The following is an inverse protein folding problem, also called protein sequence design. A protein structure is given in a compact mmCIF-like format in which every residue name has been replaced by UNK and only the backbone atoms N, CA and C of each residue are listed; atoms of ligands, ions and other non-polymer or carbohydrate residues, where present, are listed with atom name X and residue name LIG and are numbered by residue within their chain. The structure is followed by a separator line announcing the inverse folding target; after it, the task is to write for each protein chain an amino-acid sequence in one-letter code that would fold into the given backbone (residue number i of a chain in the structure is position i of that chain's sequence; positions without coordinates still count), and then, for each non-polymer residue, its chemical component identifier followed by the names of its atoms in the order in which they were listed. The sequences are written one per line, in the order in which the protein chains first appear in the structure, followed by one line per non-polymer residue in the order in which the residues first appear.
data_IF_958443782872
#
_entry.id   IF_958443782872
#
_cell.length_a   1.000
_cell.length_b   1.000
_cell.length_c   1.000
_cell.angle_alpha   90.00
_cell.angle_beta   90.00
_cell.angle_gamma   90.00
#
_symmetry.space_group_name_H-M   'P 1'
#
loop_
_entity.id
_entity.type
_entity.pdbx_description
1 polymer ?
#
# COMPACT_ATOMS: atom_id res chain seq x y z
N UNK A 1 3.21 -0.68 4.57
CA UNK A 1 3.39 0.16 3.52
C UNK A 1 4.24 1.00 4.25
N UNK A 2 5.34 1.84 3.87
CA UNK A 2 6.02 2.60 4.27
C UNK A 2 6.12 4.30 3.67
N UNK A 3 5.74 5.30 3.87
CA UNK A 3 5.23 6.62 3.40
C UNK A 3 6.19 7.59 3.69
N UNK A 4 7.65 8.18 3.57
CA UNK A 4 8.73 9.08 4.10
C UNK A 4 7.99 10.49 3.44
N UNK A 5 7.38 11.69 4.07
CA UNK A 5 7.32 13.07 3.54
C UNK A 5 8.32 13.85 4.17
N UNK A 6 8.80 14.54 4.03
CA UNK A 6 9.82 15.47 4.15
C UNK A 6 9.08 16.93 3.87
N UNK A 7 8.74 18.49 4.97
CA UNK A 7 8.46 19.56 4.64
C UNK A 7 9.79 20.50 4.36
N UNK A 8 10.12 20.57 3.40
CA UNK A 8 11.04 21.80 2.95
C UNK A 8 10.98 23.07 3.72
N UNK A 9 9.45 23.70 3.81
CA UNK A 9 10.07 25.18 4.05
C UNK A 9 10.09 25.11 5.64
N UNK A 10 10.25 26.71 5.47
CA UNK A 10 10.24 27.47 7.11
C UNK A 10 9.38 27.50 8.23
N UNK A 11 8.49 26.82 8.03
CA UNK A 11 7.16 26.90 8.77
C UNK A 11 6.51 25.10 8.52
N UNK A 12 5.79 25.21 10.01
CA UNK A 12 5.35 24.05 9.70
C UNK A 12 3.89 23.97 8.98
N UNK A 13 4.21 22.14 8.27
CA UNK A 13 2.96 22.07 7.65
C UNK A 13 2.04 20.91 7.76
N UNK A 14 0.87 20.75 7.41
CA UNK A 14 0.10 20.06 7.32
C UNK A 14 0.33 18.59 6.60
N UNK A 15 0.55 17.48 7.09
CA UNK A 15 1.27 16.26 5.95
C UNK A 15 -0.16 15.11 6.28
N UNK A 16 -0.55 14.50 4.81
CA UNK A 16 -1.56 14.11 4.85
C UNK A 16 -1.03 12.65 4.38
N UNK A 17 -1.43 11.32 4.98
CA UNK A 17 -1.31 10.23 4.85
C UNK A 17 -2.62 9.69 4.08
N UNK A 18 -2.53 9.10 2.99
CA UNK A 18 -3.76 8.76 2.33
C UNK A 18 -3.27 7.57 1.53
N UNK A 19 -4.35 6.26 2.23
CA UNK A 19 -4.34 4.87 1.21
C UNK A 19 -5.69 5.03 1.23
N UNK A 20 -5.68 3.67 -0.13
CA UNK A 20 -7.22 2.97 -0.56
C UNK A 20 -6.78 1.33 -0.35
N UNK A 21 -7.67 0.86 0.91
CA UNK A 21 -6.92 -0.45 1.39
C UNK A 21 -8.68 -1.08 0.78
N UNK A 22 -8.29 -2.84 0.68
CA UNK A 22 -9.41 -3.27 0.38
C UNK A 22 -10.73 -3.49 1.38
N UNK A 23 -11.50 -3.60 1.53
CA UNK A 23 -12.78 -4.34 2.78
C UNK A 23 -12.54 -4.89 3.30
N UNK A 24 -12.24 -5.89 3.37
CA UNK A 24 -11.52 -7.21 3.69
C UNK A 24 -10.46 -7.28 4.12
N UNK A 25 -9.81 -6.06 4.39
CA UNK A 25 -8.49 -6.11 5.30
C UNK A 25 -8.65 -5.82 6.55
N UNK A 26 -7.73 -5.75 7.21
CA UNK A 26 -7.84 -5.57 8.43
C UNK A 26 -6.17 -4.61 8.83
N UNK A 27 -6.50 -3.51 9.36
CA UNK A 27 -5.44 -2.96 9.68
C UNK A 27 -4.47 -3.11 10.92
N UNK A 28 -3.56 -4.35 11.41
CA UNK A 28 -2.69 -4.68 12.75
C UNK A 28 -1.82 -3.75 13.23
N UNK A 29 -1.17 -2.86 12.01
CA UNK A 29 -0.53 -1.39 13.14
C UNK A 29 -0.36 -0.15 11.50
N UNK A 30 -0.77 0.84 12.58
CA UNK A 30 -0.02 1.95 12.12
C UNK A 30 0.60 2.87 12.99
N UNK A 31 1.70 3.17 12.97
CA UNK A 31 2.84 4.32 13.51
C UNK A 31 3.22 5.41 12.18
N UNK A 32 3.32 6.55 13.11
CA UNK A 32 4.02 8.08 12.47
C UNK A 32 5.58 7.90 13.35
N UNK A 33 6.51 7.71 12.79
CA UNK A 33 8.13 8.17 13.09
C UNK A 33 8.27 9.63 13.21
N UNK A 34 8.19 10.84 13.63
CA UNK A 34 8.93 12.24 13.23
C UNK A 34 9.95 12.48 14.41
N UNK A 35 11.19 12.79 14.05
CA UNK A 35 12.20 13.20 14.15
C UNK A 35 12.80 11.77 15.62
N UNK A 36 12.94 11.06 14.92
CA UNK A 36 13.04 9.52 15.95
C UNK A 36 11.92 8.92 16.70
N UNK A 37 11.33 9.92 16.77
CA UNK A 37 10.16 9.32 18.09
C UNK A 37 8.91 8.60 17.15
N UNK A 38 8.38 7.36 17.78
CA UNK A 38 7.46 6.82 17.23
C UNK A 38 6.46 6.90 17.94
N UNK A 39 5.41 7.14 16.81
CA UNK A 39 4.09 7.17 17.98
C UNK A 39 3.08 6.17 16.91
N UNK A 40 2.41 5.05 17.76
CA UNK A 40 1.72 3.91 18.08
C UNK A 40 0.16 4.75 17.69
N UNK A 41 -0.72 4.41 16.26
CA UNK A 41 -1.62 4.56 16.52
C UNK A 41 -2.84 3.73 17.20
N UNK A 42 -3.58 4.15 17.92
CA UNK A 42 -4.61 3.23 18.57
C UNK A 42 -6.32 2.56 17.83
N UNK A 43 -6.46 1.63 16.78
CA UNK A 43 -6.75 1.57 16.00
C UNK A 43 -8.15 1.41 16.81
N UNK A 44 -8.93 2.36 16.57
CA UNK A 44 -10.82 2.40 17.31
C UNK A 44 -11.55 2.36 16.01
N UNK A 45 -12.83 1.77 16.79
CA UNK A 45 -13.74 2.21 16.42
C UNK A 45 -14.48 3.15 15.14
N UNK A 46 -14.67 2.80 14.04
CA UNK A 46 -15.12 3.76 13.08
C UNK A 46 -15.82 5.42 13.55
N UNK A 47 -16.58 5.08 14.21
CA UNK A 47 -17.21 6.19 14.96
C UNK A 47 -16.56 7.02 15.80
N UNK A 48 -15.90 6.56 16.49
CA UNK A 48 -15.33 7.44 17.97
C UNK A 48 -14.06 8.03 17.61
N UNK A 49 -13.32 7.36 16.35
CA UNK A 49 -12.52 8.12 16.02
C UNK A 49 -12.58 9.56 14.73
N UNK A 50 -14.23 9.72 14.31
CA UNK A 50 -14.41 10.41 13.63
C UNK A 50 -14.59 11.84 14.50
N UNK A 51 -14.76 11.71 15.78
CA UNK A 51 -15.46 13.07 16.21
C UNK A 51 -14.15 13.50 16.98
N UNK A 52 -13.00 12.63 17.15
CA UNK A 52 -11.73 12.87 17.90
C UNK A 52 -10.58 13.18 16.53
N UNK A 53 -11.38 12.83 15.50
CA UNK A 53 -10.11 13.67 14.24
C UNK A 53 -10.52 15.37 14.24
N UNK A 54 -11.91 15.57 14.21
CA UNK A 54 -12.30 16.91 13.88
C UNK A 54 -12.21 17.94 14.99
N UNK A 55 -11.91 16.84 16.24
CA UNK A 55 -11.79 18.17 17.19
C UNK A 55 -10.04 18.17 17.35
N UNK A 56 -8.84 17.45 16.88
CA UNK A 56 -7.72 17.65 17.15
C UNK A 56 -7.21 18.33 15.84
N UNK A 57 -7.70 18.02 14.37
CA UNK A 57 -7.56 19.16 13.14
C UNK A 57 -7.36 20.18 13.89
N UNK A 58 -8.90 20.74 13.87
CA UNK A 58 -9.47 22.09 14.62
C UNK A 58 -8.36 22.45 16.00
N UNK A 59 -7.59 21.59 16.50
CA UNK A 59 -6.71 22.19 17.56
C UNK A 59 -5.38 22.18 17.06
N UNK A 60 -5.12 22.02 15.78
CA UNK A 60 -4.07 21.62 15.50
C UNK A 60 -2.87 20.30 15.65
N UNK A 61 -3.74 19.39 16.18
CA UNK A 61 -3.02 18.22 17.00
C UNK A 61 -2.85 17.23 15.59
N UNK A 62 -1.99 16.25 15.71
CA UNK A 62 -2.55 14.89 14.56
C UNK A 62 -3.34 13.71 15.00
N UNK A 63 -3.98 13.51 13.90
CA UNK A 63 -5.36 12.86 14.17
C UNK A 63 -5.20 11.95 12.71
N UNK A 64 -6.05 10.18 12.93
CA UNK A 64 -5.88 9.59 11.91
C UNK A 64 -7.43 9.08 11.88
N UNK A 65 -8.21 8.65 10.88
CA UNK A 65 -9.66 8.64 10.49
C UNK A 65 -9.48 7.35 9.36
N UNK A 66 -10.56 6.22 9.27
CA UNK A 66 -10.75 5.42 8.33
C UNK A 66 -12.01 5.53 8.23
N UNK A 67 -12.20 6.25 6.67
CA UNK A 67 -13.58 6.44 6.02
C UNK A 67 -13.72 5.33 4.72
N UNK A 68 -14.90 5.18 4.85
CA UNK A 68 -15.38 3.87 3.18
C UNK A 68 -15.30 4.86 2.29
N UNK A 69 -14.25 3.90 1.06
CA UNK A 69 -14.17 4.36 -0.23
C UNK A 69 -14.71 3.84 -0.85
N UNK A 70 -16.15 4.16 -1.68
CA UNK A 70 -16.69 3.01 -2.77
C UNK A 70 -16.96 1.81 -2.52
N UNK A 71 -17.22 1.04 -3.24
CA UNK A 71 -17.79 -0.37 -2.98
C UNK A 71 -16.62 -1.06 -2.43
N UNK A 72 -15.69 -1.42 -2.88
CA UNK A 72 -14.68 -2.38 -2.80
C UNK A 72 -13.41 -1.94 -1.60
N UNK A 73 -13.43 -0.90 -1.65
CA UNK A 73 -12.20 -0.28 -1.06
C UNK A 73 -12.71 0.96 0.16
N UNK A 74 -11.81 0.77 1.51
CA UNK A 74 -11.73 2.04 2.54
C UNK A 74 -10.51 2.60 2.25
N UNK A 75 -10.90 4.18 2.34
CA UNK A 75 -9.62 5.60 2.66
C UNK A 75 -9.58 5.43 4.27
N UNK A 76 -7.99 4.70 4.29
CA UNK A 76 -7.21 4.86 5.31
C UNK A 76 -6.53 6.69 5.13
N UNK A 77 -6.94 7.73 5.96
CA UNK A 77 -6.31 9.06 5.86
C UNK A 77 -6.16 9.32 7.55
N UNK A 78 -4.44 10.34 7.42
CA UNK A 78 -3.95 10.39 8.64
C UNK A 78 -3.67 11.89 8.73
N UNK A 79 -3.66 12.77 9.04
CA UNK A 79 -3.14 14.47 8.60
C UNK A 79 -2.47 14.27 10.30
N UNK A 80 -1.32 15.02 10.08
CA UNK A 80 0.24 14.94 10.88
C UNK A 80 0.69 16.94 11.00
N UNK A 81 0.74 17.77 11.84
CA UNK A 81 1.46 19.08 11.69
C UNK A 81 3.06 18.78 11.79
N UNK A 82 3.77 18.27 11.11
CA UNK A 82 5.27 18.48 11.42
C UNK A 82 5.86 19.61 11.39
N UNK A 83 7.05 20.12 11.85
CA UNK A 83 7.86 21.27 12.24
C UNK A 83 8.07 21.60 10.95
N UNK A 84 9.06 23.15 10.88
CA UNK A 84 9.35 23.57 9.31
C UNK A 84 11.01 22.80 9.45
N UNK A 85 11.59 21.86 8.24
CA UNK A 85 12.67 21.34 7.77
C UNK A 85 12.66 19.99 8.27
N UNK A 86 11.45 19.36 8.77
CA UNK A 86 11.26 17.73 9.07
C UNK A 86 10.73 17.27 8.55
N UNK A 87 10.75 15.93 8.75
CA UNK A 87 9.99 14.73 7.88
C UNK A 87 9.21 13.86 8.91
N UNK A 88 8.64 12.83 8.47
CA UNK A 88 7.39 12.09 9.12
C UNK A 88 7.49 10.76 8.31
N UNK A 89 7.57 9.48 8.41
CA UNK A 89 7.68 8.54 8.12
C UNK A 89 6.39 7.83 8.93
N UNK A 90 5.79 7.17 7.61
CA UNK A 90 3.79 6.62 8.29
C UNK A 90 4.43 4.85 7.76
N UNK A 91 4.10 4.79 8.47
CA UNK A 91 3.97 3.26 8.69
C UNK A 91 2.59 2.20 9.08
N UNK A 92 1.71 1.86 7.72
CA UNK A 92 0.70 0.88 7.71
C UNK A 92 0.73 -0.60 7.47
N UNK A 93 0.34 -1.50 8.47
CA UNK A 93 0.73 -3.21 8.30
C UNK A 93 -0.96 -3.25 8.24
N UNK A 94 -1.28 -3.52 7.06
CA UNK A 94 -2.65 -4.84 6.90
C UNK A 94 -2.74 -6.09 6.30
N UNK A 95 -3.54 -6.70 6.84
CA UNK A 95 -3.32 -8.15 6.45
C UNK A 95 -5.09 -8.54 5.49
N UNK A 96 -4.94 -9.47 4.82
CA UNK A 96 -6.14 -9.50 3.58
C UNK A 96 -6.17 -10.64 3.87
N UNK A 97 -7.40 -12.02 3.86
CA UNK A 97 -7.78 -13.28 3.70
C UNK A 97 -8.26 -12.99 1.82
N UNK A 98 -7.09 -13.55 1.44
CA UNK A 98 -7.34 -13.77 0.27
C UNK A 98 -8.26 -15.17 -0.69
N UNK A 99 -9.49 -14.28 -0.98
CA UNK A 99 -10.87 -15.05 -1.56
C UNK A 99 -10.50 -15.40 -3.16
N UNK A 100 -10.08 -17.48 -3.40
CA UNK A 100 -10.47 -17.14 -4.83
C UNK A 100 -11.76 -17.24 -5.11
N UNK A 101 -11.45 -16.42 -6.40
CA UNK A 101 -12.48 -15.84 -7.56
C UNK A 101 -12.51 -16.38 -8.94
N UNK A 102 -13.59 -16.92 -9.58
CA UNK A 102 -13.36 -17.40 -11.20
C UNK A 102 -12.00 -17.99 -11.42
N UNK A 103 -11.86 -18.75 -10.30
CA UNK A 103 -10.48 -19.52 -10.70
C UNK A 103 -8.91 -19.27 -9.90
N UNK A 104 -9.45 -17.86 -9.30
CA UNK A 104 -7.69 -17.35 -9.04
C UNK A 104 -8.20 -16.43 -8.01
N UNK A 105 -6.48 -16.09 -7.59
CA UNK A 105 -6.56 -15.05 -6.44
C UNK A 105 -6.41 -13.92 -6.69
N UNK A 106 -6.50 -12.74 -6.28
CA UNK A 106 -6.23 -11.61 -6.82
C UNK A 106 -5.63 -10.43 -5.42
N UNK A 107 -5.12 -10.27 -6.00
CA UNK A 107 -4.35 -9.09 -5.14
C UNK A 107 -4.06 -7.54 -5.42
N UNK A 108 -4.82 -6.57 -4.99
CA UNK A 108 -4.89 -5.18 -5.45
C UNK A 108 -4.81 -4.02 -4.87
N UNK A 109 -3.48 -3.53 -5.40
CA UNK A 109 -2.72 -2.56 -4.77
C UNK A 109 -3.12 -0.74 -5.20
N UNK A 110 -3.91 -0.17 -4.71
CA UNK A 110 -4.20 1.26 -5.16
C UNK A 110 -3.16 1.88 -4.89
N UNK A 111 -2.69 2.68 -5.90
CA UNK A 111 -1.59 3.66 -5.96
C UNK A 111 -1.68 5.06 -6.88
N UNK A 112 -2.01 5.98 -5.74
CA UNK A 112 -2.04 6.76 -6.21
C UNK A 112 -1.21 8.35 -5.53
N UNK A 113 0.00 8.48 -5.79
CA UNK A 113 0.99 9.24 -5.23
C UNK A 113 0.58 10.80 -5.93
N UNK A 114 0.23 11.73 -5.18
CA UNK A 114 -0.13 12.98 -5.40
C UNK A 114 0.85 13.77 -6.03
N UNK A 115 2.17 13.61 -5.73
CA UNK A 115 3.48 13.89 -6.26
C UNK A 115 4.45 12.98 -6.98
N UNK A 116 5.34 13.31 -7.91
CA UNK A 116 6.72 12.81 -8.04
C UNK A 116 7.16 11.88 -6.47
N UNK A 117 7.91 10.87 -6.81
CA UNK A 117 8.36 10.21 -5.74
C UNK A 117 9.25 9.86 -5.94
N UNK A 118 10.70 10.03 -5.09
CA UNK A 118 11.96 9.78 -5.06
C UNK A 118 12.68 8.71 -5.37
N UNK A 119 12.02 7.67 -4.49
CA UNK A 119 12.16 5.99 -4.53
C UNK A 119 10.79 5.31 -4.32
N UNK A 120 10.22 5.50 -5.60
CA UNK A 120 9.02 4.53 -5.44
C UNK A 120 9.29 2.84 -5.68
N UNK A 121 8.74 2.59 -4.93
CA UNK A 121 8.64 0.45 -4.99
C UNK A 121 7.23 0.07 -4.66
N UNK A 122 6.88 -1.18 -5.39
CA UNK A 122 6.08 -1.94 -5.21
C UNK A 122 7.33 -3.36 -4.89
N UNK A 123 7.24 -4.44 -4.03
CA UNK A 123 7.42 -5.64 -3.95
C UNK A 123 6.54 -6.79 -3.49
N UNK A 124 5.88 -7.69 -3.67
CA UNK A 124 5.18 -9.13 -3.30
C UNK A 124 5.93 -10.19 -3.57
N UNK A 125 5.78 -10.69 -2.60
CA UNK A 125 6.42 -12.11 -2.36
C UNK A 125 5.36 -13.06 -2.22
N UNK A 126 5.45 -13.85 -2.55
CA UNK A 126 3.88 -15.22 -2.59
C UNK A 126 4.89 -16.56 -2.24
N UNK A 127 4.20 -17.09 -1.47
CA UNK A 127 4.42 -18.20 -1.27
C UNK A 127 3.34 -19.31 -0.44
N UNK A 128 3.81 -20.47 -2.26
CA UNK A 128 2.22 -21.64 -1.64
C UNK A 128 2.61 -22.92 -2.04
N UNK A 129 2.58 -23.43 -0.17
CA UNK A 129 3.60 -25.02 -0.30
C UNK A 129 2.48 -25.85 -1.22
N UNK A 130 1.86 -25.79 -2.13
CA UNK A 130 1.25 -26.80 -2.92
C UNK A 130 1.98 -25.87 -4.49
N UNK A 131 2.62 -25.37 -4.34
CA UNK A 131 3.14 -24.66 -5.54
C UNK A 131 2.55 -23.44 -6.37
N UNK A 132 2.57 -23.02 -7.14
CA UNK A 132 2.25 -21.82 -8.00
C UNK A 132 1.53 -22.38 -9.36
N UNK A 133 0.49 -22.66 -10.42
CA UNK A 133 0.44 -22.80 -11.19
C UNK A 133 0.80 -21.67 -12.28
N UNK A 134 0.32 -20.27 -12.24
CA UNK A 134 0.87 -19.46 -12.47
C UNK A 134 0.71 -18.04 -12.00
N UNK A 135 1.18 -17.05 -12.59
CA UNK A 135 1.69 -16.00 -12.05
C UNK A 135 1.67 -14.61 -12.97
N UNK A 136 0.82 -13.60 -12.82
CA UNK A 136 0.64 -12.64 -13.63
C UNK A 136 0.73 -11.10 -12.61
N UNK A 137 1.49 -10.15 -13.52
CA UNK A 137 1.03 -8.87 -12.56
C UNK A 137 1.27 -8.08 -14.12
N UNK A 138 0.04 -7.19 -13.31
CA UNK A 138 -0.26 -5.84 -14.39
C UNK A 138 -1.06 -4.59 -13.47
N UNK A 139 -0.98 -3.29 -14.36
CA UNK A 139 -1.44 -1.74 -13.60
C UNK A 139 -2.21 -1.38 -14.61
N UNK A 140 -3.27 -0.73 -14.39
CA UNK A 140 -4.01 0.07 -14.90
C UNK A 140 -3.54 1.31 -15.50
N UNK A 141 -2.02 2.03 -14.77
CA UNK A 141 -1.46 2.89 -15.23
C UNK A 141 -0.22 2.34 -16.06
N UNK A 142 0.32 0.98 -16.34
CA UNK A 142 0.95 0.71 -17.02
C UNK A 142 1.06 0.73 -18.63
N UNK A 143 1.80 2.29 -18.97
CA UNK A 143 2.16 2.65 -20.60
C UNK A 143 3.38 1.65 -21.30
N UNK A 144 3.46 1.89 -22.13
CA UNK A 144 4.42 0.72 -22.95
C UNK A 144 5.99 0.73 -22.29
N UNK A 145 5.90 2.05 -21.51
CA UNK A 145 6.99 2.40 -21.30
C UNK A 145 7.47 2.03 -19.92
N UNK A 146 6.33 1.50 -19.36
CA UNK A 146 6.49 1.12 -17.78
C UNK A 146 6.71 -0.24 -17.48
N UNK A 147 5.63 -0.99 -18.87
CA UNK A 147 5.94 -2.57 -18.74
C UNK A 147 7.01 -3.00 -18.20
N UNK A 148 8.36 -2.93 -19.23
CA UNK A 148 9.58 -3.69 -18.86
C UNK A 148 9.60 -3.05 -17.57
N UNK A 149 9.66 -2.38 -16.59
CA UNK A 149 9.82 -2.22 -15.07
C UNK A 149 9.12 -3.31 -14.47
N UNK A 150 8.10 -3.74 -14.38
CA UNK A 150 7.80 -4.86 -14.00
C UNK A 150 8.53 -6.56 -13.92
N UNK A 151 9.08 -6.49 -13.15
CA UNK A 151 10.11 -7.84 -12.92
C UNK A 151 9.18 -8.76 -12.09
N UNK A 152 9.57 -10.24 -12.53
CA UNK A 152 8.57 -11.32 -11.88
C UNK A 152 9.68 -12.34 -12.22
N UNK A 153 10.09 -12.68 -11.19
CA UNK A 153 10.84 -14.09 -10.89
C UNK A 153 9.44 -15.21 -10.78
N UNK A 154 9.57 -16.37 -10.96
CA UNK A 154 8.59 -17.56 -10.61
C UNK A 154 9.33 -18.67 -10.20
N UNK A 155 9.19 -19.35 -9.42
CA UNK A 155 9.54 -21.22 -8.93
C UNK A 155 8.41 -21.67 -8.54
N UNK A 156 8.96 -23.40 -8.50
CA UNK A 156 7.35 -24.23 -8.18
C UNK A 156 6.95 -23.44 -6.59
N UNK A 157 7.02 -22.80 -5.97
CA UNK A 157 6.65 -22.62 -4.40
C UNK A 157 6.33 -21.29 -4.37
N UNK A 158 7.59 -20.41 -5.08
CA UNK A 158 7.52 -18.68 -4.44
C UNK A 158 7.66 -17.83 -5.81
N UNK A 159 6.92 -16.63 -5.73
CA UNK A 159 7.22 -15.88 -6.63
C UNK A 159 7.51 -14.35 -6.15
N UNK A 160 8.37 -13.29 -6.84
CA UNK A 160 8.87 -12.17 -6.46
C UNK A 160 8.42 -11.34 -7.49
N UNK A 161 7.51 -10.58 -7.18
CA UNK A 161 7.40 -9.06 -8.42
C UNK A 161 7.72 -7.80 -7.71
N UNK A 162 8.48 -7.19 -8.52
CA UNK A 162 9.06 -6.02 -8.22
C UNK A 162 8.61 -4.86 -9.24
N UNK A 163 8.29 -3.55 -8.70
CA UNK A 163 8.07 -2.25 -9.80
C UNK A 163 8.44 -1.14 -9.13
N UNK A 164 9.87 -0.46 -9.56
CA UNK A 164 10.72 0.37 -9.07
C UNK A 164 11.08 1.41 -10.01
N UNK A 165 9.69 2.07 -10.68
CA UNK A 165 10.17 3.30 -11.37
C UNK A 165 10.93 4.41 -11.02
N UNK A 166 12.12 4.74 -11.84
CA UNK A 166 12.78 6.41 -11.65
C UNK A 166 11.94 7.07 -11.47
N UNK A 167 11.87 8.74 -10.91
CA UNK A 167 11.17 9.65 -11.10
C UNK A 167 11.27 10.31 -12.15
N UNK A 168 12.13 10.06 -13.29
CA UNK A 168 11.60 10.66 -14.99
C UNK A 168 10.90 9.54 -15.13
N UNK A 169 11.02 7.96 -15.19
CA UNK A 169 9.59 7.31 -15.33
C UNK A 169 8.54 7.38 -14.75
N UNK A 170 8.23 8.24 -14.12
CA UNK A 170 6.90 8.31 -13.46
C UNK A 170 6.46 9.59 -13.64
N UNK A 171 6.89 10.92 -15.02
CA UNK A 171 6.66 11.50 -15.36
C UNK A 171 5.40 11.93 -16.24
N UNK A 172 4.38 12.00 -16.07
CA UNK A 172 3.54 12.50 -16.84
C UNK A 172 3.73 12.96 -18.49
N UNK A 173 4.66 14.30 -18.13
CA UNK A 173 5.10 14.89 -19.49
C UNK A 173 6.50 15.37 -18.74
N UNK A 174 7.63 15.91 -20.18
CA UNK A 174 8.82 16.19 -20.01
C UNK A 174 8.98 17.44 -19.23
N UNK A 175 9.52 17.82 -17.86
CA UNK A 175 9.91 18.95 -17.28
C UNK A 175 8.46 19.64 -16.09
N UNK A 176 7.72 18.69 -16.39
CA UNK A 176 6.24 18.87 -15.37
C UNK A 176 6.77 17.97 -13.70
N UNK A 177 5.62 18.59 -12.61
CA UNK A 177 5.92 18.01 -11.74
C UNK A 177 4.53 16.34 -11.22
N UNK A 178 3.64 15.90 -12.11
CA UNK A 178 2.78 15.38 -12.28
C UNK A 178 3.29 13.77 -12.46
N UNK A 179 2.79 12.81 -11.89
CA UNK A 179 2.66 11.70 -11.94
C UNK A 179 1.76 11.35 -13.17
N UNK A 180 2.62 9.94 -14.00
CA UNK A 180 1.45 8.79 -14.34
C UNK A 180 1.47 7.81 -13.79
N UNK A 181 1.81 7.72 -12.53
CA UNK A 181 1.02 6.80 -11.52
C UNK A 181 -0.22 6.88 -10.70
N UNK A 182 -1.10 6.24 -11.84
CA UNK A 182 -2.71 6.91 -10.70
C UNK A 182 -3.43 5.60 -11.47
N UNK A 183 -3.75 4.72 -10.67
CA UNK A 183 -4.48 3.55 -10.67
C UNK A 183 -4.11 2.41 -9.89
N UNK A 184 -4.59 0.66 -10.22
CA UNK A 184 -4.49 -0.29 -9.89
C UNK A 184 -3.47 -1.12 -10.56
N UNK A 185 -2.28 -1.77 -9.04
CA UNK A 185 -1.54 -2.65 -9.27
C UNK A 185 -1.92 -3.98 -9.19
N UNK A 186 -2.47 -4.86 -9.99
CA UNK A 186 -2.93 -6.02 -10.01
C UNK A 186 -2.37 -7.22 -10.00
N UNK A 187 -2.18 -7.97 -9.04
CA UNK A 187 -1.20 -9.66 -9.25
C UNK A 187 -2.51 -10.84 -8.90
N UNK A 188 -2.91 -11.64 -9.80
CA UNK A 188 -3.14 -12.73 -10.17
C UNK A 188 -2.26 -13.57 -10.45
N UNK A 189 -3.22 -14.88 -9.63
CA UNK A 189 -2.19 -16.20 -9.04
C UNK A 189 -3.42 -17.18 -8.84
N UNK A 190 -2.61 -18.80 -9.40
CA UNK A 190 -3.51 -19.78 -8.62
C UNK A 190 -2.49 -20.98 -8.62
N UNK A 191 -2.85 -22.09 -7.68
CA UNK A 191 -2.13 -22.73 -6.84
C UNK A 191 -2.05 -24.13 -8.14
N UNK A 192 -1.19 -24.39 -7.94
CA UNK A 192 -1.19 -26.32 -8.62
C UNK A 192 -2.40 -27.04 -8.01
N UNK A 193 -3.41 -27.59 -7.99
CA UNK A 193 -4.68 -28.63 -8.00
C UNK A 193 -4.79 -29.89 -7.90
N UNK A 194 -4.37 -30.74 -7.01
CA UNK A 194 -4.44 -32.13 -7.67
C UNK A 194 -6.22 -32.35 -7.76
N UNK A 195 -6.24 -33.40 -8.58
CA UNK A 195 -8.04 -33.49 -9.41
C UNK A 195 -8.02 -34.46 -8.05
N UNK A 196 -8.81 -34.17 -7.06
CA UNK A 196 -9.56 -35.17 -5.58
C UNK A 196 -9.62 -33.96 -4.33
N UNK A 197 -10.84 -34.59 -3.64
CA UNK A 197 -11.86 -33.78 -3.20
C UNK A 197 -10.96 -33.22 -1.78
N UNK A 198 -11.08 -32.10 -1.95
CA UNK A 198 -10.75 -30.95 -0.83
C UNK A 198 -9.48 -30.78 -0.20
N UNK A 199 -8.61 -29.88 -0.49
CA UNK A 199 -7.21 -29.47 -0.01
C UNK A 199 -7.88 -28.70 1.31
N UNK A 200 -8.16 -29.60 2.30
CA UNK A 200 -7.82 -29.39 3.83
C UNK A 200 -6.49 -28.93 4.10
N UNK A 201 -6.29 -27.44 4.41
CA UNK A 201 -5.13 -27.01 5.19
C UNK A 201 -5.57 -26.43 6.47
N UNK A 202 -4.58 -27.32 7.50
CA UNK A 202 -5.00 -26.71 8.79
C UNK A 202 -3.50 -25.59 8.71
N UNK A 203 -3.64 -24.71 8.28
CA UNK A 203 -2.52 -23.68 8.30
C UNK A 203 -2.62 -22.78 9.93
N UNK A 204 -1.82 -23.02 10.76
CA UNK A 204 -0.94 -22.07 11.70
C UNK A 204 0.01 -20.89 11.10
N UNK A 205 -0.81 -19.75 11.30
CA UNK A 205 -0.80 -18.86 10.29
C UNK A 205 0.61 -18.35 9.62
N UNK A 206 0.51 -18.37 8.41
CA UNK A 206 1.76 -17.57 7.87
C UNK A 206 1.16 -16.45 6.39
N UNK A 207 1.70 -15.08 7.03
CA UNK A 207 1.41 -14.03 6.65
C UNK A 207 1.75 -13.69 5.47
N UNK A 208 1.23 -13.00 4.99
CA UNK A 208 2.03 -12.29 3.41
C UNK A 208 2.86 -10.71 3.44
N UNK A 209 3.85 -10.75 3.65
CA UNK A 209 4.11 -9.56 4.22
C UNK A 209 4.71 -8.66 2.95
N UNK A 210 3.95 -7.87 2.76
CA UNK A 210 3.98 -6.67 1.81
C UNK A 210 4.41 -5.79 2.60
N UNK A 211 5.54 -5.68 2.16
CA UNK A 211 6.75 -4.05 2.08
C UNK A 211 6.74 -2.67 0.91
N UNK A 212 6.03 -2.15 0.97
CA UNK A 212 5.86 -1.25 -0.03
C UNK A 212 6.78 -0.25 0.94
N UNK A 213 7.94 0.32 -0.03
CA UNK A 213 8.75 1.32 0.21
C UNK A 213 8.20 2.72 -0.77
N UNK A 214 7.62 3.70 -0.10
CA UNK A 214 7.22 5.15 -1.06
C UNK A 214 8.54 5.51 0.04
N UNK A 215 9.25 6.12 -0.18
CA UNK A 215 10.49 7.45 -0.18
C UNK A 215 9.88 9.09 -0.75
N UNK A 216 9.02 9.68 -0.59
CA UNK A 216 8.79 10.90 -1.16
C UNK A 216 9.81 12.09 -0.55
#
# INVERSE_FOLDING_TARGET
MTSVAVNKVNSSQEIFFEVELPKTAFITNFSMEIEGQVYVGEVKEKEKAKKQYEKAVSSGQTAGLVKASGRKMEKFSVSVNIAAQSNVTFILTYEELLQRKLGQYEILTRVKPKSLVQKFQIVTNIYEPQGLSYVDAHATFLSNELLPLVEKTVSDKKAHISFSPTVEQQRKCPGCDGTLIDGDFIIKYDVNRVKGLGDIQIVNGYLDHINFYILS
#
